data_IF_715621862707
#
_entry.id   IF_715621862707
#
_cell.length_a   1.000
_cell.length_b   1.000
_cell.length_c   1.000
_cell.angle_alpha   90.00
_cell.angle_beta   90.00
_cell.angle_gamma   90.00
#
_symmetry.space_group_name_H-M   'P 1'
#
loop_
_entity.id
_entity.type
_entity.pdbx_description
1 polymer ?
#
# COMPACT_ATOMS: atom_id res chain seq x y z
N UNK A 1 9.30 -75.29 -46.90
CA UNK A 1 9.98 -75.69 -45.41
C UNK A 1 9.65 -73.58 -45.98
N UNK A 2 9.12 -73.17 -45.11
CA UNK A 2 8.97 -71.89 -45.06
C UNK A 2 9.54 -71.30 -43.53
N UNK A 3 10.71 -70.44 -43.01
CA UNK A 3 10.31 -69.84 -41.99
C UNK A 3 9.33 -68.51 -41.37
N UNK A 4 9.18 -68.54 -40.31
CA UNK A 4 7.89 -67.93 -40.00
C UNK A 4 9.13 -66.98 -39.17
N UNK A 5 8.92 -65.57 -39.50
CA UNK A 5 9.56 -64.79 -38.85
C UNK A 5 8.89 -63.53 -37.94
N UNK A 6 9.25 -63.95 -36.67
CA UNK A 6 8.47 -63.10 -35.66
C UNK A 6 8.92 -61.84 -35.51
N UNK A 7 8.23 -60.92 -35.64
CA UNK A 7 8.58 -59.45 -35.33
C UNK A 7 8.20 -58.62 -34.27
N UNK A 8 9.16 -58.34 -33.50
CA UNK A 8 9.00 -58.20 -31.98
C UNK A 8 8.59 -56.32 -32.34
N UNK A 9 7.51 -56.23 -32.09
CA UNK A 9 6.54 -54.74 -32.42
C UNK A 9 7.02 -54.24 -30.18
N UNK A 10 8.01 -53.55 -30.79
CA UNK A 10 8.34 -53.00 -29.34
C UNK A 10 7.39 -51.51 -29.29
N UNK A 11 6.45 -51.22 -28.37
CA UNK A 11 5.60 -50.09 -28.04
C UNK A 11 6.36 -49.33 -26.99
N UNK A 12 6.58 -48.08 -27.97
CA UNK A 12 7.37 -46.91 -27.41
C UNK A 12 6.04 -46.05 -26.48
N UNK A 13 5.73 -46.28 -25.34
CA UNK A 13 4.93 -45.46 -24.52
C UNK A 13 5.22 -44.53 -24.38
N UNK A 14 5.27 -43.04 -24.88
CA UNK A 14 4.75 -41.75 -24.81
C UNK A 14 4.73 -41.72 -23.34
N UNK A 15 5.56 -40.96 -22.85
CA UNK A 15 4.79 -40.38 -21.49
C UNK A 15 5.39 -39.11 -21.94
N UNK A 16 3.68 -38.47 -22.31
CA UNK A 16 3.34 -37.27 -23.04
C UNK A 16 3.64 -36.18 -20.91
N UNK A 17 4.45 -35.76 -20.48
CA UNK A 17 4.43 -34.86 -19.60
C UNK A 17 3.40 -34.17 -19.47
N UNK A 18 2.41 -34.05 -19.06
CA UNK A 18 1.29 -32.83 -18.85
C UNK A 18 2.33 -31.53 -18.22
N UNK A 19 2.75 -30.56 -19.01
CA UNK A 19 2.97 -29.61 -18.57
C UNK A 19 1.43 -28.94 -17.77
N UNK A 20 1.53 -28.65 -16.52
CA UNK A 20 0.76 -27.81 -16.03
C UNK A 20 0.46 -26.78 -16.52
N UNK A 21 -0.74 -26.49 -17.29
CA UNK A 21 -1.16 -25.02 -17.50
C UNK A 21 -1.02 -24.01 -16.53
N UNK A 22 0.17 -23.73 -16.02
CA UNK A 22 -0.07 -22.71 -15.18
C UNK A 22 -1.11 -21.16 -15.82
N UNK A 23 -1.84 -21.50 -14.64
CA UNK A 23 -3.22 -20.50 -15.23
C UNK A 23 -2.48 -19.11 -15.17
N UNK A 24 -2.22 -18.61 -16.22
CA UNK A 24 -1.48 -17.25 -16.76
C UNK A 24 -2.90 -15.90 -16.13
N UNK A 25 -4.24 -16.27 -15.87
CA UNK A 25 -5.15 -15.16 -15.94
C UNK A 25 -5.23 -14.98 -14.57
N UNK A 26 -4.83 -14.78 -13.73
CA UNK A 26 -4.74 -14.86 -12.14
C UNK A 26 -2.94 -13.87 -11.98
N UNK A 27 -1.96 -14.32 -12.68
CA UNK A 27 -0.72 -13.56 -12.86
C UNK A 27 -0.55 -12.06 -13.99
N UNK A 28 -2.08 -12.24 -14.32
CA UNK A 28 -2.40 -11.55 -15.55
C UNK A 28 -2.63 -10.10 -15.04
N UNK A 29 -3.71 -9.99 -14.10
CA UNK A 29 -4.56 -9.38 -13.14
C UNK A 29 -4.13 -8.52 -11.85
N UNK A 30 -2.97 -9.36 -11.33
CA UNK A 30 -2.16 -8.49 -10.52
C UNK A 30 -3.13 -8.51 -8.72
N UNK A 31 -4.11 -9.48 -8.48
CA UNK A 31 -4.70 -9.75 -7.65
C UNK A 31 -4.05 -9.89 -6.12
N UNK A 32 -3.19 -11.07 -6.48
CA UNK A 32 -2.54 -11.73 -5.35
C UNK A 32 -1.78 -10.70 -4.92
N UNK A 33 -0.88 -9.03 -5.30
CA UNK A 33 -0.87 -7.75 -4.54
C UNK A 33 -1.73 -7.52 -3.66
N UNK A 34 -2.92 -7.71 -3.36
CA UNK A 34 -3.54 -7.19 -2.84
C UNK A 34 -4.53 -8.83 -2.32
N UNK A 35 -4.09 -9.56 -1.30
CA UNK A 35 -4.87 -11.16 -1.30
C UNK A 35 -5.85 -10.58 0.00
N UNK A 36 -7.07 -11.03 -0.10
CA UNK A 36 -8.09 -10.88 0.76
C UNK A 36 -8.52 -12.11 1.49
N UNK A 37 -8.16 -12.64 2.89
CA UNK A 37 -9.07 -13.55 3.49
C UNK A 37 -9.21 -13.45 4.75
N UNK A 38 -10.09 -13.88 5.05
CA UNK A 38 -10.68 -13.99 6.86
C UNK A 38 -9.60 -14.64 7.83
N UNK A 39 -9.08 -13.74 8.44
CA UNK A 39 -7.84 -14.15 9.85
C UNK A 39 -7.33 -13.50 9.04
N UNK A 40 -6.65 -13.63 7.97
CA UNK A 40 -5.18 -12.88 7.40
C UNK A 40 -4.66 -11.59 8.48
N UNK A 41 -3.49 -11.21 8.83
CA UNK A 41 -3.00 -10.52 9.53
C UNK A 41 -1.76 -9.88 8.96
N UNK A 42 -1.33 -8.53 9.47
CA UNK A 42 0.11 -7.95 8.75
C UNK A 42 0.20 -7.31 10.23
N UNK A 43 1.38 -7.43 10.53
CA UNK A 43 2.22 -6.59 12.00
C UNK A 43 3.27 -5.98 11.19
N UNK A 44 3.11 -5.01 11.69
CA UNK A 44 3.81 -3.23 11.35
C UNK A 44 4.49 -2.84 12.59
N UNK A 45 5.96 -2.58 12.06
CA UNK A 45 6.48 -1.50 13.07
C UNK A 45 6.23 -0.27 12.54
N UNK A 46 6.12 0.41 13.10
CA UNK A 46 5.71 2.26 12.39
C UNK A 46 6.05 3.06 13.61
N UNK A 47 6.73 4.11 12.84
CA UNK A 47 7.11 5.08 13.17
C UNK A 47 6.51 6.24 12.56
N UNK A 48 6.22 7.24 13.77
CA UNK A 48 5.01 8.36 13.71
C UNK A 48 6.01 9.17 13.85
N UNK A 49 6.46 10.37 12.77
CA UNK A 49 7.06 11.43 13.20
C UNK A 49 5.81 12.61 13.29
N UNK A 50 6.39 13.68 14.10
CA UNK A 50 5.54 14.79 14.09
C UNK A 50 6.78 15.73 14.42
N UNK A 51 5.99 17.20 13.22
CA UNK A 51 6.92 18.39 13.64
C UNK A 51 6.32 19.37 14.03
N UNK A 52 6.57 19.50 15.50
CA UNK A 52 6.13 20.30 16.47
C UNK A 52 6.31 21.86 16.45
N UNK A 53 5.70 22.70 15.53
CA UNK A 53 5.51 23.81 15.34
C UNK A 53 6.42 25.30 16.39
N UNK A 54 5.43 24.65 17.69
CA UNK A 54 5.98 25.13 19.19
C UNK A 54 7.09 24.69 19.89
N UNK A 55 7.18 23.56 19.81
CA UNK A 55 8.86 23.10 20.18
C UNK A 55 9.81 23.26 19.38
N UNK A 56 9.47 23.47 17.92
CA UNK A 56 10.08 23.45 17.01
C UNK A 56 11.16 22.47 16.87
N UNK A 57 10.65 21.02 17.20
CA UNK A 57 11.26 19.83 17.48
C UNK A 57 10.61 18.86 16.70
N UNK A 58 11.05 18.14 15.93
CA UNK A 58 10.97 16.90 14.95
C UNK A 58 11.14 15.62 16.45
N UNK A 59 9.95 14.91 16.35
CA UNK A 59 9.78 14.14 17.49
C UNK A 59 9.17 12.43 16.73
N UNK A 60 9.83 11.81 17.27
CA UNK A 60 9.45 9.99 16.64
C UNK A 60 8.98 9.00 17.46
N UNK A 61 7.38 8.86 17.10
CA UNK A 61 7.14 7.56 18.22
C UNK A 61 7.38 5.95 17.66
N UNK A 62 8.01 5.41 18.21
CA UNK A 62 7.85 3.72 17.38
C UNK A 62 6.61 3.41 18.34
N UNK A 63 5.96 2.46 17.67
CA UNK A 63 4.95 1.72 18.10
C UNK A 63 4.72 0.56 17.12
N UNK A 64 3.50 -0.78 17.02
CA UNK A 64 3.09 -1.91 16.72
C UNK A 64 1.69 -1.55 16.01
N UNK A 65 1.35 -1.73 14.62
CA UNK A 65 0.41 -1.95 14.43
C UNK A 65 -0.07 -3.98 13.88
N UNK A 66 -1.21 -4.15 14.01
CA UNK A 66 -1.76 -5.30 13.10
C UNK A 66 -3.06 -4.85 12.54
N UNK A 67 -2.59 -5.07 11.00
CA UNK A 67 -4.13 -5.22 10.15
C UNK A 67 -4.73 -6.56 10.35
N UNK A 68 -6.12 -6.98 10.34
CA UNK A 68 -6.64 -7.87 10.92
C UNK A 68 -7.60 -8.24 9.80
N UNK A 69 -8.05 -8.68 8.78
CA UNK A 69 -9.05 -9.66 8.34
C UNK A 69 -9.91 -10.23 9.05
N UNK A 70 -10.88 -9.19 10.08
CA UNK A 70 -11.74 -9.98 11.24
C UNK A 70 -12.88 -10.60 10.54
N UNK A 71 -13.51 -10.08 9.46
CA UNK A 71 -14.71 -10.27 9.04
C UNK A 71 -15.04 -10.37 7.36
N UNK A 72 -16.07 -11.08 6.63
CA UNK A 72 -16.68 -11.17 5.37
C UNK A 72 -17.82 -10.53 5.26
N UNK A 73 -18.71 -9.39 4.78
CA UNK A 73 -19.86 -9.33 4.54
C UNK A 73 -20.54 -8.53 3.14
N UNK A 74 -21.65 -8.92 2.99
CA UNK A 74 -21.90 -8.14 2.02
C UNK A 74 -22.52 -6.69 1.63
N UNK A 75 -21.94 -5.98 1.24
CA UNK A 75 -22.44 -4.25 1.23
C UNK A 75 -23.76 -4.05 0.65
N UNK A 76 -24.06 -2.80 1.30
CA UNK A 76 -25.53 -2.14 0.30
C UNK A 76 -25.14 -1.90 -1.31
N UNK A 77 -24.14 -2.57 -1.90
CA UNK A 77 -24.22 -2.59 -3.13
C UNK A 77 -23.98 -4.03 -3.70
N UNK A 78 -24.14 -4.99 -2.57
CA UNK A 78 -24.23 -6.35 -3.07
C UNK A 78 -22.41 -6.96 -3.58
N UNK A 79 -21.55 -6.05 -2.86
CA UNK A 79 -20.76 -6.30 -3.42
C UNK A 79 -19.86 -7.52 -1.83
N UNK A 80 -19.10 -8.23 -2.27
CA UNK A 80 -18.08 -8.85 -1.25
C UNK A 80 -17.54 -7.50 -0.59
N UNK A 81 -17.37 -7.79 1.06
CA UNK A 81 -16.38 -6.55 1.46
C UNK A 81 -16.04 -7.23 2.72
N UNK A 82 -14.71 -6.85 3.32
CA UNK A 82 -13.90 -7.25 4.49
C UNK A 82 -14.05 -5.99 5.27
N UNK A 83 -13.79 -6.75 6.76
CA UNK A 83 -13.44 -5.84 7.90
C UNK A 83 -12.04 -6.21 8.06
N UNK A 84 -11.52 -5.19 8.40
CA UNK A 84 -10.74 -5.12 8.97
C UNK A 84 -10.25 -3.88 10.17
N UNK A 85 -9.97 -5.18 11.22
CA UNK A 85 -9.62 -4.44 12.74
C UNK A 85 -7.99 -4.11 12.49
N UNK A 86 -8.20 -2.55 13.33
CA UNK A 86 -6.64 -2.21 13.41
C UNK A 86 -6.31 -1.95 15.05
N UNK A 87 -5.31 -3.34 15.41
CA UNK A 87 -4.98 -3.10 16.34
C UNK A 87 -3.38 -2.24 17.02
N UNK A 88 -3.55 -1.84 17.84
CA UNK A 88 -2.15 -1.06 18.45
C UNK A 88 -1.22 -1.22 19.55
N UNK A 89 -0.45 -1.24 19.65
CA UNK A 89 0.41 -1.29 20.89
C UNK A 89 2.02 -0.64 20.68
N UNK A 90 1.99 0.13 22.17
CA UNK A 90 3.36 1.22 21.93
C UNK A 90 4.71 0.27 22.14
N UNK A 91 4.72 -0.88 22.44
CA UNK A 91 5.79 -1.54 22.77
C UNK A 91 5.80 -2.79 23.07
N UNK A 92 6.69 -3.47 22.64
CA UNK A 92 6.66 -5.18 22.42
C UNK A 92 5.67 -5.88 23.70
N UNK A 93 6.13 -5.52 24.54
CA UNK A 93 5.53 -5.99 25.76
C UNK A 93 4.15 -5.90 26.30
N UNK A 94 3.37 -5.22 25.54
CA UNK A 94 2.04 -4.17 25.47
C UNK A 94 1.17 -5.37 24.82
N UNK A 95 0.04 -5.32 25.30
CA UNK A 95 -1.16 -6.26 24.89
C UNK A 95 -1.57 -5.29 23.66
N UNK A 96 -2.31 -6.11 22.60
CA UNK A 96 -2.78 -5.19 21.70
C UNK A 96 -4.41 -4.72 21.67
N UNK A 97 -4.30 -3.49 21.69
CA UNK A 97 -5.76 -3.14 22.00
C UNK A 97 -6.35 -2.41 20.19
N UNK A 98 -7.57 -2.76 19.89
CA UNK A 98 -8.72 -1.96 18.70
C UNK A 98 -7.99 -0.75 18.78
N UNK A 99 -8.03 -0.15 17.74
CA UNK A 99 -7.44 1.20 17.80
C UNK A 99 -8.37 1.60 16.72
N UNK A 100 -8.68 1.03 15.78
CA UNK A 100 -9.56 1.63 14.33
C UNK A 100 -10.69 0.18 13.67
N UNK A 101 -11.49 0.56 13.25
CA UNK A 101 -11.94 -0.33 12.09
C UNK A 101 -11.79 0.09 10.33
N UNK A 102 -11.79 -0.42 9.33
CA UNK A 102 -12.03 0.18 8.36
C UNK A 102 -12.36 -1.00 6.93
N UNK A 103 -12.82 -0.81 5.79
CA UNK A 103 -13.65 -1.37 5.33
C UNK A 103 -12.54 -2.06 3.60
N UNK A 104 -12.70 -2.93 3.48
CA UNK A 104 -12.53 -3.18 1.69
C UNK A 104 -13.62 -3.39 1.05
N UNK A 105 -13.61 -2.96 -0.06
CA UNK A 105 -14.47 -3.68 -1.27
C UNK A 105 -13.44 -4.12 -2.06
N UNK A 106 -13.91 -5.66 -2.18
CA UNK A 106 -12.92 -5.95 -3.61
C UNK A 106 -14.03 -6.13 -4.89
N UNK A 107 -13.71 -4.96 -5.82
CA UNK A 107 -14.73 -4.92 -7.29
C UNK A 107 -14.07 -5.81 -7.90
N UNK A 108 -14.60 -6.02 -9.45
CA UNK A 108 -13.85 -6.19 -10.58
C UNK A 108 -12.77 -5.71 -11.08
N UNK A 109 -12.82 -4.50 -11.11
CA UNK A 109 -11.46 -3.23 -11.69
C UNK A 109 -10.37 -2.49 -10.65
N UNK A 110 -11.25 -2.32 -9.13
CA UNK A 110 -10.60 -2.15 -8.05
C UNK A 110 -10.64 -2.70 -6.43
N UNK A 111 -9.64 -2.59 -5.67
CA UNK A 111 -9.77 -2.61 -4.64
C UNK A 111 -9.83 -1.37 -4.30
N UNK A 112 -11.70 -1.04 -3.01
CA UNK A 112 -11.68 0.44 -2.61
C UNK A 112 -11.85 -0.08 -0.73
N UNK A 113 -10.55 1.09 -0.59
CA UNK A 113 -10.62 1.26 0.99
C UNK A 113 -11.62 2.60 1.93
N UNK A 114 -12.82 1.81 2.33
CA UNK A 114 -13.27 3.19 3.12
C UNK A 114 -12.63 3.20 4.73
N UNK A 115 -12.00 4.39 5.12
CA UNK A 115 -11.84 3.91 6.30
C UNK A 115 -11.75 6.11 6.78
N UNK A 116 -12.56 6.11 8.18
CA UNK A 116 -12.85 7.39 8.60
C UNK A 116 -13.29 7.82 7.66
N UNK A 117 -14.52 7.55 7.07
CA UNK A 117 -15.98 7.77 5.84
C UNK A 117 -15.30 8.26 5.06
N UNK A 118 -13.66 7.98 4.28
CA UNK A 118 -13.66 8.25 3.12
C UNK A 118 -13.14 6.91 2.57
N UNK A 119 -13.56 6.90 1.12
CA UNK A 119 -13.60 5.92 0.29
C UNK A 119 -12.35 6.08 -0.74
N UNK A 120 -11.00 5.42 -0.60
CA UNK A 120 -10.30 5.48 -1.45
C UNK A 120 -9.82 4.36 -2.57
N UNK A 121 -9.13 4.76 -3.74
CA UNK A 121 -9.14 3.43 -4.64
C UNK A 121 -8.04 3.09 -4.20
N UNK A 122 -7.65 2.38 -4.03
CA UNK A 122 -6.10 1.63 -3.40
C UNK A 122 -5.17 1.04 -4.80
N UNK A 123 -6.12 0.10 -5.32
CA UNK A 123 -5.42 -0.53 -6.64
C UNK A 123 -6.28 -0.62 -7.60
N UNK A 124 -5.99 -0.60 -8.72
CA UNK A 124 -7.00 -0.82 -10.22
C UNK A 124 -6.58 -2.10 -10.89
N UNK A 125 -6.98 -2.77 -11.52
CA UNK A 125 -6.56 -4.04 -12.03
C UNK A 125 -7.20 -4.09 -13.87
N UNK A 126 -6.29 -4.54 -14.78
CA UNK A 126 -5.14 -4.98 -14.28
C UNK A 126 -3.94 -4.47 -14.07
N UNK A 127 -3.10 -4.99 -12.79
CA UNK A 127 -1.90 -4.67 -12.90
C UNK A 127 -0.80 -3.95 -13.53
N UNK A 128 -0.71 -3.03 -13.69
CA UNK A 128 0.46 -2.75 -14.97
C UNK A 128 0.96 -1.08 -14.82
N UNK A 129 2.85 -1.69 -15.14
CA UNK A 129 3.64 -0.80 -14.90
C UNK A 129 3.30 0.71 -15.30
N UNK A 130 3.04 1.77 -14.65
CA UNK A 130 2.55 3.04 -15.31
C UNK A 130 1.70 3.26 -15.11
N UNK A 131 0.59 2.79 -15.09
CA UNK A 131 -0.95 2.77 -15.30
C UNK A 131 -1.13 3.62 -14.15
N UNK A 132 -2.15 4.65 -13.94
CA UNK A 132 -2.50 6.11 -13.18
C UNK A 132 -3.91 5.90 -13.27
N UNK A 133 -4.27 6.54 -12.48
CA UNK A 133 -5.70 6.68 -11.27
C UNK A 133 -5.94 7.56 -10.25
N UNK A 134 -7.12 7.96 -10.40
CA UNK A 134 -7.20 9.15 -9.56
C UNK A 134 -8.19 8.37 -8.18
N UNK A 135 -6.71 8.17 -7.19
CA UNK A 135 -7.06 7.18 -6.41
C UNK A 135 -8.47 8.26 -4.86
N UNK A 136 -8.74 9.49 -5.24
CA UNK A 136 -9.34 10.20 -4.72
C UNK A 136 -10.60 10.40 -4.63
N UNK A 137 -11.36 9.73 -6.55
CA UNK A 137 -11.87 10.04 -6.87
C UNK A 137 -13.25 9.66 -6.62
N UNK A 138 -13.29 9.30 -4.98
CA UNK A 138 -14.87 8.94 -4.34
C UNK A 138 -14.71 9.71 -3.24
N UNK A 139 -13.64 11.07 -2.53
CA UNK A 139 -13.73 11.80 -1.76
C UNK A 139 -14.73 12.84 -1.67
N UNK A 140 -15.77 13.14 -1.05
CA UNK A 140 -16.28 14.02 -1.13
C UNK A 140 -15.62 15.70 -1.55
N UNK A 141 -15.50 16.64 -2.63
CA UNK A 141 -14.65 17.59 -2.14
C UNK A 141 -15.56 19.03 -1.71
N UNK A 142 -16.82 18.25 -1.08
CA UNK A 142 -18.01 19.85 -0.67
C UNK A 142 -17.25 20.21 1.17
N UNK A 143 -16.70 19.53 1.65
CA UNK A 143 -16.31 19.24 2.84
C UNK A 143 -14.41 19.70 2.96
N UNK A 144 -13.85 21.19 2.90
CA UNK A 144 -12.40 21.63 2.35
C UNK A 144 -12.15 21.32 4.23
N UNK A 145 -12.64 21.37 4.85
CA UNK A 145 -12.17 21.36 6.30
C UNK A 145 -11.30 19.91 6.74
N UNK A 146 -12.18 18.57 6.39
CA UNK A 146 -11.93 17.47 7.03
C UNK A 146 -11.76 16.84 5.56
N UNK A 147 -11.42 17.45 3.96
CA UNK A 147 -10.86 16.68 3.06
C UNK A 147 -9.71 17.60 2.26
N UNK A 148 -9.52 18.70 3.03
CA UNK A 148 -8.57 19.65 2.66
C UNK A 148 -7.26 19.02 1.52
N UNK A 149 -6.55 17.97 2.75
CA UNK A 149 -5.56 17.28 2.53
C UNK A 149 -5.85 16.39 1.42
N UNK A 150 -6.35 16.33 0.37
CA UNK A 150 -7.10 15.25 -0.11
C UNK A 150 -7.14 16.07 -1.20
N UNK A 151 -8.25 17.22 -1.48
CA UNK A 151 -9.01 18.03 -2.47
C UNK A 151 -7.78 18.95 -3.00
N UNK A 152 -6.64 19.43 -1.95
CA UNK A 152 -5.92 20.82 -3.04
C UNK A 152 -4.79 20.01 -3.54
N UNK A 153 -4.38 18.88 -3.65
CA UNK A 153 -3.09 18.19 -4.18
C UNK A 153 -3.87 17.15 -5.09
N UNK A 154 -2.77 17.34 -5.98
CA UNK A 154 -3.05 16.62 -7.22
C UNK A 154 -2.63 14.79 -6.95
N UNK A 155 -3.86 14.08 -6.38
CA UNK A 155 -3.71 12.70 -6.19
C UNK A 155 -3.74 11.80 -7.26
N UNK A 156 -3.08 11.70 -7.69
CA UNK A 156 -3.28 10.88 -9.02
C UNK A 156 -2.10 9.70 -8.88
N UNK A 157 -2.55 8.61 -8.27
CA UNK A 157 -2.00 6.93 -8.25
C UNK A 157 -1.20 6.54 -9.54
N UNK A 158 -0.22 5.84 -9.09
CA UNK A 158 0.31 5.44 -10.24
C UNK A 158 0.98 4.16 -9.82
N UNK A 159 1.09 2.89 -10.54
CA UNK A 159 2.14 2.27 -10.41
C UNK A 159 3.91 1.90 -11.07
N UNK A 160 4.25 1.31 -10.23
CA UNK A 160 5.99 1.50 -10.20
C UNK A 160 6.52 0.29 -9.62
N UNK A 161 7.67 0.05 -10.20
CA UNK A 161 8.42 -1.22 -9.88
C UNK A 161 7.44 -2.70 -9.65
N UNK A 162 6.98 -2.94 -11.11
CA UNK A 162 5.85 -3.91 -10.77
C UNK A 162 6.85 -5.28 -11.15
N UNK A 163 6.43 -6.12 -10.17
CA UNK A 163 7.65 -7.65 -9.60
C UNK A 163 9.14 -7.28 -9.52
N UNK A 164 9.52 -6.35 -9.33
CA UNK A 164 10.40 -5.49 -8.17
C UNK A 164 10.76 -6.15 -7.34
N UNK A 165 11.91 -6.35 -6.92
CA UNK A 165 12.46 -6.78 -5.44
C UNK A 165 12.23 -5.52 -4.34
N UNK A 166 11.97 -5.81 -3.09
CA UNK A 166 11.90 -4.57 -1.81
C UNK A 166 12.41 -5.21 -0.56
N UNK A 167 12.93 -4.87 0.10
CA UNK A 167 13.35 -4.55 1.68
C UNK A 167 13.13 -3.41 2.31
N UNK A 168 11.91 -3.26 3.33
CA UNK A 168 11.16 -2.37 4.36
C UNK A 168 12.37 -2.47 5.19
N UNK A 169 13.18 -3.47 5.46
CA UNK A 169 14.75 -3.29 6.54
C UNK A 169 14.25 -4.10 6.97
N UNK A 170 13.27 -5.16 7.67
CA UNK A 170 13.18 -6.31 8.20
C UNK A 170 12.94 -7.84 7.56
N UNK A 171 12.51 -7.67 6.68
CA UNK A 171 12.16 -8.77 5.03
C UNK A 171 12.40 -8.34 3.98
N UNK A 172 13.20 -9.55 3.08
CA UNK A 172 13.22 -9.16 1.63
C UNK A 172 11.85 -10.05 0.78
N UNK A 173 11.29 -9.35 0.01
CA UNK A 173 10.28 -9.75 -0.93
C UNK A 173 10.86 -9.51 -2.21
N UNK A 174 10.75 -10.52 -2.99
CA UNK A 174 11.32 -10.76 -3.96
C UNK A 174 9.95 -10.23 -5.04
N UNK A 175 9.18 -10.07 -5.03
CA UNK A 175 7.86 -9.56 -6.02
C UNK A 175 7.09 -8.84 -5.40
N UNK A 176 7.23 -7.42 -5.19
CA UNK A 176 6.40 -6.38 -5.01
C UNK A 176 6.03 -5.40 -6.53
N UNK A 177 4.94 -4.73 -6.15
CA UNK A 177 4.66 -3.39 -6.79
C UNK A 177 4.48 -2.05 -5.93
N UNK A 178 5.29 -1.16 -6.51
CA UNK A 178 4.86 0.48 -5.64
C UNK A 178 3.46 0.74 -6.08
N UNK A 179 3.01 1.57 -5.33
CA UNK A 179 1.67 2.54 -5.46
C UNK A 179 1.87 3.66 -5.09
N UNK A 180 2.98 4.66 -5.84
CA UNK A 180 2.68 6.46 -5.44
C UNK A 180 1.40 6.97 -5.65
N UNK A 181 1.07 7.11 -4.67
CA UNK A 181 -0.32 8.24 -4.31
C UNK A 181 0.13 9.76 -4.56
N UNK A 182 1.25 10.19 -4.16
CA UNK A 182 1.70 11.46 -4.86
C UNK A 182 2.58 11.40 -4.08
N UNK A 183 3.76 12.35 -5.00
CA UNK A 183 5.24 13.36 -5.03
C UNK A 183 5.15 14.28 -5.19
N UNK A 184 4.52 15.36 -4.03
CA UNK A 184 4.61 17.58 -4.36
C UNK A 184 5.46 17.41 -3.06
N UNK A 185 6.21 18.43 -3.95
CA UNK A 185 7.56 19.64 -2.68
C UNK A 185 7.71 20.70 -3.95
N UNK A 186 7.86 21.71 -2.80
CA UNK A 186 8.30 22.83 -2.84
C UNK A 186 9.79 23.37 -2.11
N UNK A 187 10.58 23.29 -2.68
CA UNK A 187 11.64 24.31 -1.73
C UNK A 187 12.18 22.67 -1.12
N UNK A 188 13.50 23.24 -0.13
CA UNK A 188 13.67 22.52 0.27
C UNK A 188 14.77 23.18 1.63
N UNK A 189 14.25 23.28 2.99
CA UNK A 189 14.73 23.94 3.75
C UNK A 189 15.89 23.52 4.72
N UNK A 190 16.26 22.45 4.20
CA UNK A 190 18.07 21.94 4.62
C UNK A 190 18.95 22.22 3.84
N UNK A 191 18.30 22.84 2.43
CA UNK A 191 19.33 23.83 1.83
C UNK A 191 19.34 24.64 1.61
N UNK A 192 18.06 25.38 1.45
CA UNK A 192 17.66 27.24 1.95
C UNK A 192 16.41 27.22 3.10
N UNK A 193 16.79 27.15 3.89
CA UNK A 193 15.72 28.00 4.60
C UNK A 193 15.43 29.56 5.39
N UNK A 194 15.45 29.95 3.79
CA UNK A 194 15.14 31.01 3.86
C UNK A 194 13.34 31.12 2.89
N UNK A 195 13.14 30.32 2.67
CA UNK A 195 12.02 30.79 1.34
C UNK A 195 10.81 29.47 2.05
N UNK A 196 9.82 29.27 1.91
CA UNK A 196 8.83 28.83 1.94
C UNK A 196 8.83 27.48 1.78
N UNK A 197 8.52 26.49 2.23
CA UNK A 197 8.86 25.06 1.99
C UNK A 197 7.45 24.10 1.85
N UNK A 198 7.78 22.72 1.35
CA UNK A 198 6.71 22.07 2.04
C UNK A 198 6.80 20.71 1.22
N UNK A 199 6.33 19.24 1.34
CA UNK A 199 6.60 18.00 1.45
C UNK A 199 5.09 17.23 1.33
N UNK A 200 4.88 17.23 0.59
CA UNK A 200 3.37 16.02 0.37
C UNK A 200 3.75 14.69 -0.17
N UNK A 201 4.10 13.86 0.21
CA UNK A 201 4.59 12.31 0.25
C UNK A 201 3.32 11.21 0.50
N UNK A 202 3.23 10.48 -0.26
CA UNK A 202 2.45 9.25 -0.03
C UNK A 202 2.76 8.27 -0.96
N UNK A 203 3.47 7.06 -0.77
CA UNK A 203 3.61 5.60 -1.24
C UNK A 203 2.90 4.46 -0.67
N UNK A 204 2.61 3.23 -1.20
CA UNK A 204 2.41 1.88 -0.49
C UNK A 204 3.39 1.10 -1.04
N UNK A 205 3.51 -0.35 -0.68
CA UNK A 205 4.39 -1.07 -1.56
C UNK A 205 3.67 -2.42 -1.41
N UNK A 206 3.01 -3.43 -2.15
CA UNK A 206 2.47 -4.21 -1.50
C UNK A 206 3.07 -5.87 -2.76
N UNK A 207 3.27 -6.55 -1.88
CA UNK A 207 3.90 -7.97 -1.99
C UNK A 207 3.26 -8.95 -2.72
N UNK A 208 3.53 -9.55 -3.54
CA UNK A 208 2.98 -10.90 -4.19
C UNK A 208 2.37 -11.86 -3.12
N UNK A 209 1.17 -12.07 -2.88
CA UNK A 209 0.32 -13.36 -1.72
C UNK A 209 0.76 -12.39 -0.44
N UNK A 210 1.08 -11.52 -0.43
CA UNK A 210 1.64 -10.91 1.18
C UNK A 210 0.53 -10.15 1.56
N UNK A 211 0.25 -8.52 0.41
CA UNK A 211 -0.45 -7.83 0.53
C UNK A 211 0.20 -6.54 0.81
N UNK A 212 0.10 -5.39 1.55
CA UNK A 212 1.26 -4.64 1.75
C UNK A 212 1.62 -4.60 2.82
N UNK A 213 3.35 -4.14 2.63
CA UNK A 213 4.52 -4.71 3.18
C UNK A 213 5.05 -3.66 3.92
N UNK A 214 4.71 -2.23 2.80
CA UNK A 214 5.11 -0.68 3.57
C UNK A 214 4.25 0.53 2.89
N UNK A 215 4.44 0.89 3.73
CA UNK A 215 3.38 2.34 3.71
C UNK A 215 4.25 3.61 4.11
N UNK A 216 4.50 5.19 3.49
CA UNK A 216 5.18 6.04 3.93
C UNK A 216 4.31 7.00 3.56
N UNK A 217 3.79 7.70 4.61
CA UNK A 217 3.18 9.50 4.52
C UNK A 217 4.16 10.56 5.06
N UNK A 218 4.31 11.71 4.25
CA UNK A 218 4.59 12.80 4.73
C UNK A 218 3.90 13.52 4.48
N UNK A 219 3.69 14.69 5.30
CA UNK A 219 2.88 15.90 5.18
C UNK A 219 3.85 16.85 6.05
N UNK A 220 4.46 18.02 5.25
CA UNK A 220 4.86 19.35 6.42
C UNK A 220 4.86 19.84 5.65
N UNK A 221 5.07 21.54 6.17
CA UNK A 221 4.94 22.65 5.68
C UNK A 221 6.45 23.09 6.34
N UNK A 222 7.31 24.63 5.96
CA UNK A 222 8.02 24.75 6.86
C UNK A 222 7.67 26.58 6.32
N UNK A 223 7.90 27.21 7.62
CA UNK A 223 8.13 28.91 7.68
C UNK A 223 9.59 29.26 8.28
N UNK A 224 9.80 29.61 6.74
CA UNK A 224 11.24 30.64 7.42
C UNK A 224 11.24 31.63 8.57
N UNK A 225 11.80 31.94 8.99
CA UNK A 225 11.79 33.36 10.02
C UNK A 225 11.84 34.29 9.75
N UNK A 226 10.86 35.10 10.16
CA UNK A 226 10.16 36.47 9.52
C UNK A 226 11.20 37.43 9.69
N UNK A 227 12.67 37.39 10.15
CA UNK A 227 13.85 38.25 10.17
C UNK A 227 14.89 37.76 9.53
N UNK A 228 14.46 37.10 9.10
CA UNK A 228 15.98 36.62 8.71
C UNK A 228 16.88 35.89 9.78
N UNK A 229 16.57 36.12 10.95
CA UNK A 229 17.71 35.73 11.91
C UNK A 229 17.35 34.92 12.90
N UNK A 230 17.02 33.30 12.52
CA UNK A 230 17.15 32.09 12.85
C UNK A 230 16.73 30.95 12.20
N UNK A 231 16.60 30.42 13.01
CA UNK A 231 15.91 28.75 11.40
C UNK A 231 14.06 28.64 12.10
N UNK A 232 13.64 28.84 10.92
CA UNK A 232 12.48 28.36 10.57
C UNK A 232 12.16 27.15 11.51
N UNK A 233 10.73 26.68 10.96
CA UNK A 233 10.23 25.54 11.64
C UNK A 233 9.39 24.79 10.75
N UNK A 234 9.51 23.55 10.48
CA UNK A 234 8.26 22.69 10.17
C UNK A 234 6.81 22.23 11.26
N UNK A 235 6.27 21.88 10.43
CA UNK A 235 4.90 21.87 10.97
C UNK A 235 4.07 20.57 10.11
N UNK A 236 3.86 19.86 10.63
CA UNK A 236 3.13 18.41 10.43
C UNK A 236 3.62 17.13 10.70
N UNK A 237 3.66 15.80 9.85
CA UNK A 237 3.31 14.55 10.39
C UNK A 237 3.50 14.10 9.16
N UNK A 238 4.65 12.45 9.86
CA UNK A 238 4.69 11.55 9.04
C UNK A 238 4.70 10.26 9.66
N UNK A 239 4.56 8.70 9.12
CA UNK A 239 3.72 8.10 9.71
C UNK A 239 4.92 6.87 8.29
N UNK A 240 5.55 5.79 9.01
CA UNK A 240 6.60 4.75 8.06
C UNK A 240 5.77 3.69 8.55
N UNK A 241 5.44 2.71 7.88
CA UNK A 241 5.16 1.52 8.28
C UNK A 241 5.74 0.04 7.50
N UNK A 242 6.37 -0.54 8.61
CA UNK A 242 7.30 -2.14 7.53
C UNK A 242 7.07 -3.51 8.61
#
# INVERSE_FOLDING_TARGET
>A
LLPFTLGLMTLLSLNSCKKEKEDLSELSYGRNFFPLAKGKYVLYNVDSTYWDDFLRAEIVYSSQMRYQIADTFTNAEGKLSYKVDVYHRKQTTDSFRIKEVFYISDNETSIEVNQRNLTFIKMIFPVTEGATWDGNAKIPKFDQEYTAEYNNSNWIYSYHNLNAPFDPGNNYYERTVTVNHIDDQLNNPDVDSTAYAYRNFSQEVYAYGVGMIYRERIYWVFQPSANGGGSGYRKGYGVRMR
#
